data_IF_446658691455
#
_entry.id   IF_446658691455
#
_cell.length_a   1.000
_cell.length_b   1.000
_cell.length_c   1.000
_cell.angle_alpha   90.00
_cell.angle_beta   90.00
_cell.angle_gamma   90.00
#
_symmetry.space_group_name_H-M   'P 1'
#
loop_
_entity.id
_entity.type
_entity.pdbx_description
1 polymer ?
#
# COMPACT_ATOMS: atom_id res chain seq x y z
N UNK A 1 18.90 -50.18 7.62
CA UNK A 1 18.51 -49.05 7.33
C UNK A 1 18.61 -48.60 8.49
N UNK A 2 19.27 -48.80 9.84
CA UNK A 2 19.90 -48.13 11.31
C UNK A 2 20.91 -46.81 10.82
N UNK A 3 21.27 -47.05 9.61
CA UNK A 3 22.38 -46.12 9.30
C UNK A 3 21.58 -44.77 8.85
N UNK A 4 20.60 -44.93 7.72
CA UNK A 4 19.36 -44.01 7.87
C UNK A 4 18.67 -43.49 8.52
N UNK A 5 18.12 -44.13 9.74
CA UNK A 5 18.24 -43.21 10.48
C UNK A 5 19.19 -42.48 11.74
N UNK A 6 20.01 -43.34 11.78
CA UNK A 6 21.43 -41.98 12.27
C UNK A 6 21.21 -40.93 11.47
N UNK A 7 21.49 -41.18 10.11
CA UNK A 7 21.46 -40.00 9.50
C UNK A 7 20.56 -38.25 8.80
N UNK A 8 19.57 -39.68 9.24
CA UNK A 8 18.10 -38.40 9.56
C UNK A 8 17.73 -37.70 10.63
N UNK A 9 18.65 -38.78 11.54
CA UNK A 9 18.38 -37.68 12.78
C UNK A 9 19.40 -36.94 12.87
N UNK A 10 20.81 -36.97 12.24
CA UNK A 10 21.67 -35.56 12.45
C UNK A 10 21.36 -34.81 11.42
N UNK A 11 20.86 -34.50 10.60
CA UNK A 11 19.98 -33.85 10.13
C UNK A 11 19.03 -33.12 10.45
N UNK A 12 17.87 -33.39 10.90
CA UNK A 12 16.95 -32.96 11.76
C UNK A 12 18.03 -31.91 12.77
N UNK A 13 18.79 -32.58 13.69
CA UNK A 13 19.29 -31.85 14.83
C UNK A 13 20.20 -30.38 14.08
N UNK A 14 20.52 -30.60 13.38
CA UNK A 14 21.33 -29.55 12.32
C UNK A 14 21.01 -28.25 11.89
N UNK A 15 19.21 -29.26 11.65
CA UNK A 15 18.20 -28.35 11.06
C UNK A 15 17.74 -27.21 12.11
N UNK A 16 17.51 -27.89 13.24
CA UNK A 16 16.64 -27.30 14.68
C UNK A 16 17.46 -26.49 14.85
N UNK A 17 19.04 -27.15 15.18
CA UNK A 17 20.17 -25.95 15.51
C UNK A 17 19.80 -24.81 14.22
N UNK A 18 20.21 -25.28 13.01
CA UNK A 18 19.65 -23.60 12.67
C UNK A 18 18.15 -23.13 13.01
N UNK A 19 17.43 -23.54 12.82
CA UNK A 19 16.17 -22.91 13.02
C UNK A 19 16.39 -22.04 14.83
N UNK A 20 16.68 -23.04 15.88
CA UNK A 20 17.03 -22.32 16.40
C UNK A 20 18.07 -21.14 17.33
N UNK A 21 18.92 -20.76 16.49
CA UNK A 21 20.62 -20.12 16.78
C UNK A 21 20.66 -19.09 15.20
N UNK A 22 20.22 -19.11 14.26
CA UNK A 22 20.12 -18.07 12.81
C UNK A 22 18.55 -17.60 12.64
N UNK A 23 17.70 -18.22 13.21
CA UNK A 23 16.42 -17.80 12.54
C UNK A 23 15.93 -17.46 14.10
N UNK A 24 15.48 -17.98 15.19
CA UNK A 24 14.38 -17.74 16.40
C UNK A 24 15.49 -16.83 17.09
N UNK A 25 16.61 -17.44 17.44
CA UNK A 25 17.12 -16.14 18.50
C UNK A 25 17.38 -14.79 18.06
N UNK A 26 17.82 -14.73 16.34
CA UNK A 26 18.14 -13.57 16.00
C UNK A 26 17.01 -12.49 16.21
N UNK A 27 15.75 -12.83 15.63
CA UNK A 27 14.30 -13.05 15.81
C UNK A 27 13.65 -12.39 17.02
N UNK A 28 14.81 -13.27 18.22
CA UNK A 28 13.76 -12.81 19.31
C UNK A 28 14.27 -11.74 19.66
N UNK A 29 15.47 -11.41 19.86
CA UNK A 29 16.54 -10.61 20.39
C UNK A 29 16.80 -8.74 19.36
N UNK A 30 16.01 -9.25 17.96
CA UNK A 30 16.01 -8.09 16.91
C UNK A 30 17.52 -7.74 16.27
N UNK A 31 17.95 -8.99 16.48
CA UNK A 31 19.65 -8.86 15.72
C UNK A 31 19.53 -9.37 14.61
N UNK A 32 20.17 -7.98 13.72
CA UNK A 32 20.50 -8.49 12.37
C UNK A 32 21.96 -9.41 12.03
N UNK A 33 22.09 -10.43 11.55
CA UNK A 33 23.16 -11.00 10.89
C UNK A 33 23.92 -10.74 9.79
N UNK A 34 23.20 -9.40 9.16
CA UNK A 34 24.31 -8.52 8.34
C UNK A 34 23.91 -8.88 7.16
N UNK A 35 23.77 -10.27 6.64
CA UNK A 35 23.60 -10.89 5.42
C UNK A 35 22.10 -9.98 4.55
N UNK A 36 21.38 -9.67 4.92
CA UNK A 36 20.58 -9.48 4.37
C UNK A 36 20.99 -7.85 3.52
N UNK A 37 21.69 -6.69 4.40
CA UNK A 37 22.52 -5.83 4.47
C UNK A 37 23.28 -5.85 2.92
N UNK A 38 23.96 -6.77 3.22
CA UNK A 38 24.95 -7.04 2.14
C UNK A 38 24.46 -7.17 0.62
N UNK A 39 23.31 -8.16 0.90
CA UNK A 39 22.61 -9.08 -0.78
C UNK A 39 21.96 -7.59 -1.35
N UNK A 40 21.27 -6.54 0.30
CA UNK A 40 20.38 -5.37 -0.40
C UNK A 40 21.41 -4.82 -1.26
N UNK A 41 23.19 -4.63 -1.01
CA UNK A 41 23.87 -3.35 -0.95
C UNK A 41 24.95 -4.43 -2.89
N UNK A 42 24.74 -5.24 -2.87
CA UNK A 42 24.89 -6.34 -4.26
C UNK A 42 24.12 -6.13 -4.96
N UNK A 43 22.68 -6.06 -4.99
CA UNK A 43 21.37 -5.56 -5.66
C UNK A 43 21.14 -4.57 -6.35
N UNK A 44 21.87 -3.25 -5.18
CA UNK A 44 21.92 -1.88 -5.57
C UNK A 44 22.67 -1.72 -6.78
N UNK A 45 23.67 -2.37 -6.50
CA UNK A 45 25.27 -2.59 -7.82
C UNK A 45 24.63 -2.96 -8.93
N UNK A 46 23.82 -4.40 -8.99
CA UNK A 46 23.04 -4.72 -9.87
C UNK A 46 21.88 -4.04 -11.01
N UNK A 47 21.11 -3.44 -10.11
CA UNK A 47 20.09 -2.83 -10.47
C UNK A 47 20.41 -1.04 -11.02
N UNK A 48 21.43 -0.57 -10.66
CA UNK A 48 22.29 0.96 -11.13
C UNK A 48 22.81 0.41 -11.89
N UNK A 49 23.67 -0.59 -12.23
CA UNK A 49 24.31 -0.99 -13.83
C UNK A 49 23.38 -1.20 -15.13
N UNK A 50 22.42 -1.96 -14.58
CA UNK A 50 21.24 -2.45 -15.16
C UNK A 50 20.34 -0.81 -16.10
N UNK A 51 20.54 -0.25 -15.05
CA UNK A 51 19.50 1.39 -15.47
C UNK A 51 20.21 2.10 -16.21
N UNK A 52 21.77 1.99 -16.11
CA UNK A 52 22.73 3.67 -16.67
C UNK A 52 22.93 2.63 -17.98
N UNK A 53 22.82 1.10 -18.22
CA UNK A 53 22.58 0.61 -19.38
C UNK A 53 21.32 0.41 -19.94
N UNK A 54 19.95 0.48 -19.79
CA UNK A 54 19.23 0.73 -19.88
C UNK A 54 18.78 2.43 -20.66
N UNK A 55 19.25 3.37 -19.97
CA UNK A 55 19.76 4.50 -20.35
C UNK A 55 20.44 4.83 -22.01
N UNK A 56 21.48 3.87 -21.64
CA UNK A 56 22.50 4.07 -22.79
C UNK A 56 22.03 3.68 -24.14
N UNK A 57 20.93 2.43 -24.24
CA UNK A 57 20.78 1.78 -25.30
C UNK A 57 19.54 2.83 -25.66
N UNK A 58 18.56 3.34 -24.70
CA UNK A 58 17.77 4.32 -25.08
C UNK A 58 18.56 5.46 -25.90
N UNK A 59 19.07 6.31 -25.02
CA UNK A 59 19.99 7.49 -25.70
C UNK A 59 20.25 7.20 -27.54
N UNK A 60 20.94 5.89 -27.51
CA UNK A 60 21.50 5.58 -28.81
C UNK A 60 19.98 5.17 -29.81
N UNK A 61 18.87 4.73 -29.42
CA UNK A 61 17.87 4.22 -29.99
C UNK A 61 17.21 6.10 -30.05
N UNK A 62 17.14 6.81 -29.23
CA UNK A 62 16.39 8.25 -29.69
C UNK A 62 17.01 9.29 -30.26
N UNK A 63 17.47 9.15 -31.57
CA UNK A 63 17.11 9.69 -32.59
C UNK A 63 16.76 10.82 -33.07
N UNK A 64 15.49 10.74 -32.57
CA UNK A 64 14.38 11.66 -32.48
C UNK A 64 13.82 11.96 -31.14
N UNK A 65 14.13 14.06 -30.97
CA UNK A 65 13.64 14.71 -29.85
C UNK A 65 12.10 14.46 -29.58
N UNK A 66 12.14 13.46 -28.34
CA UNK A 66 10.50 13.53 -28.16
C UNK A 66 10.48 14.75 -26.97
N UNK A 67 9.30 15.96 -27.53
CA UNK A 67 8.84 17.14 -27.01
C UNK A 67 8.26 16.69 -25.79
N UNK A 68 8.97 17.08 -24.20
CA UNK A 68 8.36 16.81 -23.12
C UNK A 68 7.52 18.85 -23.21
N UNK A 69 6.37 18.79 -23.40
CA UNK A 69 6.11 19.98 -22.17
C UNK A 69 4.91 19.45 -21.37
N UNK A 70 4.71 19.88 -20.97
CA UNK A 70 3.90 20.24 -19.44
C UNK A 70 2.43 19.71 -20.03
N UNK A 71 1.13 19.21 -19.73
CA UNK A 71 -0.01 18.88 -20.28
C UNK A 71 0.34 18.82 -21.57
N UNK A 72 -0.35 17.37 -21.71
CA UNK A 72 -0.52 16.83 -23.27
C UNK A 72 -1.63 17.64 -23.97
N UNK A 73 -2.50 18.11 -23.06
CA UNK A 73 -3.88 18.92 -23.51
C UNK A 73 -3.74 19.84 -22.91
N UNK A 74 -3.72 21.27 -23.84
CA UNK A 74 -4.27 22.58 -23.21
C UNK A 74 -5.93 22.07 -23.13
N UNK A 75 -6.28 22.74 -22.18
CA UNK A 75 -7.67 22.80 -21.80
C UNK A 75 -7.91 24.59 -22.37
N UNK A 76 -9.45 24.32 -23.42
CA UNK A 76 -10.20 25.34 -23.57
C UNK A 76 -10.76 25.38 -22.03
N UNK A 77 -10.86 26.32 -20.69
CA UNK A 77 -11.82 26.41 -19.92
C UNK A 77 -12.74 27.39 -20.13
N UNK A 78 -13.92 26.35 -21.44
CA UNK A 78 -15.10 27.26 -21.05
C UNK A 78 -16.34 26.32 -21.03
N UNK A 79 -17.63 26.56 -20.51
CA UNK A 79 -18.62 25.67 -20.79
C UNK A 79 -19.17 24.82 -21.59
N UNK A 80 -19.62 23.82 -21.39
CA UNK A 80 -19.52 22.58 -22.56
C UNK A 80 -20.67 23.26 -23.58
N UNK A 81 -21.45 23.95 -22.94
CA UNK A 81 -22.30 25.05 -24.56
C UNK A 81 -21.22 25.89 -25.33
N UNK A 82 -20.85 26.55 -24.76
CA UNK A 82 -19.64 27.53 -25.43
C UNK A 82 -18.75 26.66 -26.04
N UNK A 83 -18.44 25.82 -26.09
CA UNK A 83 -17.09 24.71 -26.49
C UNK A 83 -17.92 23.93 -27.48
N UNK A 84 -19.30 23.42 -27.73
CA UNK A 84 -20.23 22.56 -28.33
C UNK A 84 -20.57 23.88 -29.66
N UNK A 85 -20.68 25.17 -29.29
CA UNK A 85 -21.65 26.26 -30.55
C UNK A 85 -20.14 26.79 -30.78
N UNK A 86 -18.86 26.88 -30.29
CA UNK A 86 -17.89 26.83 -31.27
C UNK A 86 -17.37 25.95 -32.20
N UNK A 87 -17.64 25.08 -31.83
CA UNK A 87 -17.53 23.73 -32.93
C UNK A 87 -19.12 24.06 -33.83
N UNK A 88 -19.72 24.07 -33.41
CA UNK A 88 -20.95 24.04 -34.64
C UNK A 88 -20.95 25.68 -35.44
N UNK A 89 -20.00 26.59 -35.37
CA UNK A 89 -19.95 27.89 -35.93
C UNK A 89 -19.16 27.51 -37.36
N UNK A 90 -18.67 26.59 -37.70
CA UNK A 90 -18.42 26.07 -39.23
C UNK A 90 -19.62 25.45 -39.90
N UNK A 91 -20.74 25.20 -39.34
CA UNK A 91 -21.69 24.45 -39.49
C UNK A 91 -23.01 24.80 -38.93
N UNK A 92 -23.86 26.15 -38.66
CA UNK A 92 -25.01 26.40 -38.16
C UNK A 92 -26.25 25.34 -38.53
N UNK A 93 -26.60 24.84 -37.23
CA UNK A 93 -28.17 24.21 -37.41
C UNK A 93 -28.78 24.77 -36.62
N UNK A 94 -30.18 24.71 -37.35
CA UNK A 94 -31.64 24.90 -36.43
C UNK A 94 -31.69 24.63 -34.83
N UNK A 95 -32.15 25.35 -33.83
CA UNK A 95 -31.78 25.21 -32.82
C UNK A 95 -32.97 23.86 -32.62
N UNK A 96 -32.51 22.80 -31.80
CA UNK A 96 -33.16 21.54 -31.59
C UNK A 96 -32.46 20.60 -32.23
N UNK A 97 -31.42 21.11 -33.04
CA UNK A 97 -31.21 19.71 -33.47
C UNK A 97 -29.75 18.91 -33.23
N UNK A 98 -29.27 17.19 -32.96
CA UNK A 98 -28.82 17.01 -32.44
C UNK A 98 -27.49 16.60 -33.89
N UNK A 99 -26.32 17.24 -33.40
CA UNK A 99 -25.04 17.30 -34.69
C UNK A 99 -24.00 16.15 -33.91
N UNK A 100 -23.86 15.08 -34.85
CA UNK A 100 -22.51 14.59 -35.31
C UNK A 100 -21.65 14.84 -34.69
N UNK A 101 -21.11 15.49 -35.00
CA UNK A 101 -20.37 16.67 -34.27
C UNK A 101 -19.47 16.51 -32.77
N UNK A 102 -20.90 16.63 -32.29
CA UNK A 102 -21.22 16.79 -30.75
C UNK A 102 -20.30 15.42 -29.90
N UNK A 103 -20.53 14.29 -30.77
CA UNK A 103 -19.93 13.22 -30.35
C UNK A 103 -18.25 13.11 -29.83
N UNK A 104 -17.52 14.27 -30.97
CA UNK A 104 -16.16 14.18 -30.84
C UNK A 104 -15.99 15.80 -29.31
N UNK A 105 -16.80 16.17 -28.86
CA UNK A 105 -16.85 17.00 -28.12
C UNK A 105 -16.57 15.90 -26.91
N UNK A 106 -17.85 15.17 -26.58
CA UNK A 106 -17.65 14.13 -25.34
C UNK A 106 -16.47 12.94 -25.73
N UNK A 107 -15.77 12.85 -26.90
CA UNK A 107 -14.53 11.76 -26.85
C UNK A 107 -13.29 12.89 -26.54
N UNK A 108 -13.48 14.08 -27.20
CA UNK A 108 -12.25 14.79 -26.20
C UNK A 108 -12.10 15.13 -24.76
N UNK A 109 -13.30 15.22 -24.39
CA UNK A 109 -13.27 15.51 -22.91
C UNK A 109 -13.59 14.24 -21.97
N UNK A 110 -13.77 13.22 -22.60
CA UNK A 110 -13.56 12.23 -22.16
C UNK A 110 -11.59 11.75 -21.89
N UNK A 111 -11.62 11.78 -22.98
CA UNK A 111 -9.79 11.35 -23.77
C UNK A 111 -8.83 12.60 -22.44
N UNK A 112 -9.59 13.75 -22.15
CA UNK A 112 -8.92 14.41 -21.82
C UNK A 112 -9.32 14.17 -19.95
N UNK A 113 -10.17 13.69 -19.24
CA UNK A 113 -10.46 13.28 -18.09
C UNK A 113 -9.97 11.96 -17.94
N UNK A 114 -9.34 10.88 -19.18
CA UNK A 114 -8.62 10.15 -18.63
C UNK A 114 -6.81 10.57 -18.59
N UNK A 115 -6.72 11.28 -19.49
CA UNK A 115 -4.88 12.08 -19.27
C UNK A 115 -4.96 12.88 -17.44
N UNK A 116 -5.85 13.40 -17.45
CA UNK A 116 -6.30 14.40 -16.03
C UNK A 116 -6.81 13.06 -14.66
N UNK A 117 -6.30 12.13 -15.11
CA UNK A 117 -6.78 11.61 -13.73
C UNK A 117 -5.81 11.34 -12.97
N UNK A 118 -5.65 12.09 -11.72
CA UNK A 118 -5.32 11.96 -10.75
C UNK A 118 -5.80 10.80 -9.51
N UNK A 119 -5.97 10.06 -9.67
CA UNK A 119 -6.95 9.30 -8.56
C UNK A 119 -6.97 7.85 -9.19
N UNK A 120 -7.26 7.19 -10.37
CA UNK A 120 -7.21 5.82 -11.26
C UNK A 120 -5.97 5.42 -11.18
N UNK A 121 -5.19 6.27 -11.35
CA UNK A 121 -3.90 6.12 -11.57
C UNK A 121 -2.89 5.64 -10.23
N UNK A 122 -3.58 6.15 -9.03
CA UNK A 122 -3.12 6.00 -7.71
C UNK A 122 -3.57 4.14 -7.23
N UNK A 123 -4.24 3.42 -7.88
CA UNK A 123 -4.66 2.36 -7.78
C UNK A 123 -4.19 1.16 -8.85
N UNK A 124 -3.30 1.68 -9.27
CA UNK A 124 -2.31 0.92 -10.21
C UNK A 124 -1.31 1.16 -9.69
N UNK A 125 0.12 -0.36 -10.01
CA UNK A 125 1.34 0.46 -9.44
C UNK A 125 2.10 0.90 -10.53
N UNK A 126 3.14 1.70 -9.31
CA UNK A 126 3.96 2.83 -9.14
C UNK A 126 4.70 2.55 -10.97
N UNK A 127 4.63 3.50 -11.76
CA UNK A 127 5.44 3.54 -13.25
C UNK A 127 6.64 3.56 -12.72
N UNK A 128 8.25 2.33 -12.79
CA UNK A 128 9.30 2.60 -12.63
C UNK A 128 9.47 3.78 -13.71
N UNK A 129 10.56 4.78 -13.50
CA UNK A 129 11.58 5.49 -14.19
C UNK A 129 12.78 4.52 -14.73
N UNK A 130 12.93 3.41 -14.52
CA UNK A 130 13.77 2.25 -15.18
C UNK A 130 13.16 0.49 -14.60
N UNK A 131 13.58 -0.26 -15.64
CA UNK A 131 13.11 -1.27 -15.66
C UNK A 131 14.26 -2.61 -14.35
N UNK A 132 13.33 -3.08 -12.96
CA UNK A 132 14.01 -3.50 -11.65
C UNK A 132 14.23 -4.63 -12.21
N UNK A 133 14.04 -5.50 -13.34
CA UNK A 133 14.39 -7.02 -14.04
C UNK A 133 13.43 -7.99 -13.20
N UNK A 134 12.03 -6.98 -13.31
CA UNK A 134 11.03 -8.60 -12.93
C UNK A 134 10.08 -8.17 -14.34
N UNK A 135 9.73 -8.89 -14.32
CA UNK A 135 9.24 -8.93 -15.75
C UNK A 135 7.46 -8.45 -15.76
N UNK A 136 7.03 -8.39 -14.43
CA UNK A 136 5.76 -7.76 -14.03
C UNK A 136 5.57 -5.94 -13.72
N UNK A 137 6.69 -5.59 -13.73
CA UNK A 137 6.48 -4.42 -13.59
C UNK A 137 7.12 -3.56 -14.81
N UNK A 138 6.73 -3.86 -15.79
CA UNK A 138 7.31 -3.71 -17.38
C UNK A 138 6.26 -4.34 -18.25
N UNK A 139 5.84 -2.70 -18.56
CA UNK A 139 4.61 -3.16 -19.79
C UNK A 139 5.05 -2.44 -21.17
N UNK A 140 6.15 -2.12 -21.20
CA UNK A 140 6.57 -1.39 -22.73
C UNK A 140 7.99 -1.74 -23.27
N UNK A 141 8.95 -2.95 -22.50
CA UNK A 141 10.01 -2.54 -22.92
C UNK A 141 10.66 -4.15 -23.76
N UNK A 142 10.38 -4.55 -25.21
CA UNK A 142 10.49 -5.07 -25.87
C UNK A 142 12.47 -4.78 -26.07
N UNK A 143 13.12 -6.13 -26.28
CA UNK A 143 13.95 -6.57 -25.85
C UNK A 143 15.39 -5.63 -26.19
N UNK A 144 16.21 -5.40 -24.52
CA UNK A 144 16.72 -4.22 -24.39
C UNK A 144 18.45 -4.56 -25.21
N UNK A 145 18.63 -5.86 -24.45
CA UNK A 145 19.89 -6.57 -24.87
C UNK A 145 20.10 -7.70 -24.33
N UNK A 146 21.62 -8.60 -24.86
CA UNK A 146 21.36 -10.26 -24.79
C UNK A 146 21.90 -9.98 -23.14
N UNK A 147 23.14 -9.27 -22.73
CA UNK A 147 23.41 -9.26 -21.49
C UNK A 147 22.96 -8.94 -20.22
N UNK A 148 21.67 -7.69 -20.65
CA UNK A 148 20.75 -7.58 -19.51
C UNK A 148 19.48 -9.07 -19.67
N UNK A 149 19.19 -9.73 -20.54
CA UNK A 149 18.38 -10.75 -20.86
C UNK A 149 19.03 -12.02 -19.69
N UNK A 150 20.33 -12.62 -19.99
CA UNK A 150 21.33 -13.03 -19.37
C UNK A 150 21.33 -13.02 -17.93
N UNK A 151 21.28 -11.49 -17.28
CA UNK A 151 21.27 -11.27 -15.73
C UNK A 151 19.87 -11.56 -15.44
N UNK A 152 18.64 -11.26 -16.37
CA UNK A 152 17.36 -11.19 -15.95
C UNK A 152 17.12 -12.78 -16.08
N UNK A 153 17.65 -13.54 -16.59
CA UNK A 153 17.52 -15.13 -16.51
C UNK A 153 18.15 -15.61 -15.29
N UNK A 154 19.35 -15.23 -15.07
CA UNK A 154 20.13 -15.53 -13.63
C UNK A 154 19.38 -15.06 -12.48
N UNK A 155 18.65 -13.53 -12.52
CA UNK A 155 17.55 -13.47 -11.88
C UNK A 155 16.14 -14.11 -11.54
N UNK A 156 15.63 -14.94 -12.40
CA UNK A 156 14.98 -16.04 -12.02
C UNK A 156 14.93 -16.99 -11.54
N UNK A 157 16.42 -17.49 -12.15
CA UNK A 157 16.92 -18.83 -11.28
C UNK A 157 16.93 -18.56 -9.66
N UNK A 158 17.88 -17.54 -9.51
CA UNK A 158 18.13 -17.16 -7.92
C UNK A 158 17.03 -16.83 -7.46
N UNK A 159 15.54 -16.07 -7.83
CA UNK A 159 14.61 -15.86 -7.13
C UNK A 159 13.58 -16.72 -7.12
N UNK A 160 13.49 -17.91 -7.81
CA UNK A 160 12.47 -19.18 -7.63
C UNK A 160 13.03 -19.94 -7.40
N UNK A 161 14.38 -20.34 -7.39
CA UNK A 161 14.93 -21.63 -7.28
C UNK A 161 15.82 -21.33 -5.54
N UNK A 162 16.21 -20.07 -5.22
CA UNK A 162 16.71 -20.17 -3.86
C UNK A 162 15.63 -18.96 -2.77
N UNK A 163 16.00 -18.10 -3.43
CA UNK A 163 15.10 -17.39 -2.50
C UNK A 163 13.44 -17.92 -2.29
N UNK A 164 12.93 -18.03 -3.64
CA UNK A 164 11.42 -18.40 -3.23
C UNK A 164 10.91 -19.51 -2.39
N UNK A 165 11.78 -20.79 -2.03
CA UNK A 165 11.85 -22.00 -1.14
C UNK A 165 12.10 -21.32 0.08
N UNK A 166 13.09 -20.97 0.33
CA UNK A 166 13.38 -19.85 1.82
C UNK A 166 12.33 -19.26 2.37
N UNK A 167 12.22 -18.48 1.46
CA UNK A 167 11.15 -17.52 2.08
C UNK A 167 9.43 -18.54 3.13
N UNK A 168 9.34 -19.07 1.59
CA UNK A 168 8.48 -20.02 2.04
C UNK A 168 8.56 -20.61 3.61
N UNK A 169 9.90 -21.48 3.68
CA UNK A 169 10.31 -22.05 5.09
C UNK A 169 10.35 -20.97 6.13
N UNK A 170 10.79 -19.63 5.91
CA UNK A 170 11.27 -18.60 6.79
C UNK A 170 9.40 -18.43 7.16
N UNK A 171 8.14 -18.48 6.03
CA UNK A 171 6.97 -18.05 6.65
C UNK A 171 5.89 -19.09 7.10
N UNK A 172 6.42 -20.32 7.25
CA UNK A 172 6.40 -21.43 7.79
C UNK A 172 6.64 -22.07 9.03
N UNK A 173 7.56 -21.41 9.40
CA UNK A 173 8.51 -21.26 10.74
C UNK A 173 8.05 -19.87 11.54
N UNK A 174 7.40 -18.91 10.87
CA UNK A 174 6.91 -17.92 11.62
C UNK A 174 5.60 -17.64 12.06
N UNK A 175 4.41 -18.35 11.58
CA UNK A 175 3.31 -19.00 11.34
C UNK A 175 3.14 -20.09 12.32
N UNK A 176 3.95 -20.81 12.48
CA UNK A 176 4.11 -22.01 13.26
C UNK A 176 4.32 -21.55 14.74
N UNK A 177 5.17 -20.45 14.84
CA UNK A 177 5.90 -19.94 15.81
C UNK A 177 4.47 -18.94 16.90
N UNK A 178 3.94 -18.47 15.82
CA UNK A 178 2.39 -18.15 16.41
C UNK A 178 1.54 -18.37 16.89
N UNK A 179 0.93 -19.64 16.14
CA UNK A 179 0.14 -20.58 16.62
C UNK A 179 0.84 -21.10 17.95
N UNK A 180 1.85 -21.89 18.22
CA UNK A 180 2.13 -22.63 18.95
C UNK A 180 2.30 -21.42 20.19
N UNK A 181 2.98 -20.45 19.97
CA UNK A 181 3.59 -19.51 21.16
C UNK A 181 2.47 -19.05 21.56
N UNK A 182 1.34 -18.21 20.55
CA UNK A 182 0.09 -17.69 21.14
C UNK A 182 -0.51 -18.81 22.03
N UNK A 183 -0.48 -20.22 21.65
CA UNK A 183 -1.15 -20.97 22.10
C UNK A 183 -1.36 -21.13 24.00
N UNK A 184 0.41 -21.82 23.63
CA UNK A 184 1.50 -22.07 24.80
C UNK A 184 1.13 -20.64 26.11
N UNK A 185 1.47 -19.29 25.15
CA UNK A 185 0.54 -17.87 26.59
C UNK A 185 -0.50 -17.62 26.66
N UNK A 186 -1.47 -18.39 26.00
CA UNK A 186 -3.13 -18.34 26.15
C UNK A 186 -3.59 -18.92 27.42
N UNK A 187 -2.63 -20.46 27.37
CA UNK A 187 -2.68 -21.25 28.85
C UNK A 187 -2.56 -20.90 30.07
N UNK A 188 -1.19 -19.36 30.09
CA UNK A 188 -0.89 -18.81 31.28
C UNK A 188 -2.12 -18.07 32.60
N UNK A 189 -1.69 -17.74 33.53
CA UNK A 189 -2.45 -17.04 34.18
C UNK A 189 -2.09 -15.18 33.83
N UNK A 190 -3.12 -14.17 33.99
CA UNK A 190 -3.01 -12.92 33.87
C UNK A 190 -2.07 -12.37 34.44
N UNK A 191 -0.67 -11.91 34.50
CA UNK A 191 0.54 -11.69 35.17
C UNK A 191 1.47 -10.94 33.98
N UNK A 192 2.11 -9.69 34.70
CA UNK A 192 3.33 -9.19 33.91
C UNK A 192 4.39 -9.86 32.74
N UNK A 193 4.51 -11.56 33.41
CA UNK A 193 5.23 -12.13 32.73
C UNK A 193 4.33 -12.75 31.27
N UNK A 194 3.34 -13.08 31.83
CA UNK A 194 2.47 -13.67 30.26
C UNK A 194 2.22 -12.63 29.56
N UNK A 195 2.29 -11.32 29.74
CA UNK A 195 2.28 -10.00 28.94
C UNK A 195 3.43 -9.63 28.15
N UNK A 196 4.83 -9.74 28.82
CA UNK A 196 5.95 -9.80 28.56
C UNK A 196 6.08 -10.98 26.97
N UNK A 197 5.78 -12.18 27.89
CA UNK A 197 6.23 -13.72 26.72
C UNK A 197 4.92 -13.35 25.70
N UNK A 198 3.88 -13.10 25.20
CA UNK A 198 2.59 -12.84 24.50
C UNK A 198 3.77 -11.69 23.44
N UNK A 199 4.20 -10.72 24.31
CA UNK A 199 4.75 -9.29 23.36
C UNK A 199 6.15 -9.85 22.66
N UNK A 200 6.73 -10.67 23.28
CA UNK A 200 7.55 -11.66 22.60
C UNK A 200 7.83 -12.26 21.41
N UNK A 201 7.09 -13.10 21.87
CA UNK A 201 6.11 -14.46 20.83
C UNK A 201 6.06 -13.80 19.51
N UNK A 202 4.95 -12.82 19.57
CA UNK A 202 4.33 -11.68 18.89
C UNK A 202 5.15 -11.46 17.48
N UNK A 203 6.11 -10.65 18.24
CA UNK A 203 7.56 -10.03 17.98
C UNK A 203 8.32 -10.61 16.89
N UNK A 204 9.02 -11.37 17.51
CA UNK A 204 9.62 -12.86 17.21
C UNK A 204 9.05 -13.32 15.89
N UNK A 205 7.44 -13.35 15.81
CA UNK A 205 6.74 -13.86 14.63
C UNK A 205 7.03 -12.88 13.73
N UNK A 206 6.56 -11.84 13.41
CA UNK A 206 6.64 -10.64 12.67
C UNK A 206 8.39 -10.19 12.29
N UNK A 207 9.17 -10.68 12.75
CA UNK A 207 10.30 -10.07 12.54
C UNK A 207 10.75 -11.39 11.61
N UNK A 208 10.60 -13.04 11.84
CA UNK A 208 10.44 -14.25 11.09
C UNK A 208 9.51 -13.66 9.90
N UNK A 209 8.55 -13.26 9.74
CA UNK A 209 7.70 -13.43 8.62
C UNK A 209 8.42 -12.09 7.82
N UNK A 210 8.48 -10.85 8.75
CA UNK A 210 9.63 -9.30 7.64
C UNK A 210 11.06 -10.27 7.42
N UNK A 211 11.96 -11.42 7.48
CA UNK A 211 12.74 -11.77 7.03
C UNK A 211 12.21 -13.16 5.73
N UNK A 212 11.25 -13.25 6.10
CA UNK A 212 10.46 -14.13 5.27
C UNK A 212 10.21 -13.44 3.97
N UNK A 213 9.91 -12.42 3.43
CA UNK A 213 9.96 -11.14 2.50
C UNK A 213 10.93 -10.52 1.94
N UNK A 214 12.30 -11.03 2.94
CA UNK A 214 13.08 -9.78 2.43
C UNK A 214 12.97 -8.58 2.71
N UNK A 215 12.40 -8.18 3.89
CA UNK A 215 12.19 -7.07 4.40
C UNK A 215 12.91 -6.49 4.85
N UNK A 216 14.02 -5.55 4.88
CA UNK A 216 14.85 -4.10 5.35
C UNK A 216 13.95 -3.03 5.60
N UNK A 217 14.00 -2.81 6.73
CA UNK A 217 13.14 -1.92 7.38
C UNK A 217 14.25 -0.95 7.90
N UNK A 218 14.10 0.51 7.25
CA UNK A 218 14.84 1.40 8.48
C UNK A 218 13.76 2.43 8.96
N UNK A 219 14.00 2.35 10.67
CA UNK A 219 13.00 2.92 11.12
C UNK A 219 13.88 4.53 11.63
N UNK A 220 13.22 5.85 11.81
CA UNK A 220 13.42 6.87 11.37
C UNK A 220 13.03 7.51 12.70
N UNK A 221 12.95 8.09 13.63
CA UNK A 221 12.46 8.82 15.14
C UNK A 221 11.95 8.26 15.67
N UNK A 222 12.94 6.75 16.15
CA UNK A 222 12.40 5.86 17.18
C UNK A 222 11.72 6.38 18.12
N UNK A 223 12.31 7.74 19.02
CA UNK A 223 11.93 8.35 20.21
C UNK A 223 10.39 8.80 19.92
N UNK A 224 9.84 8.45 18.72
CA UNK A 224 8.37 9.17 18.87
C UNK A 224 7.36 7.93 18.62
N UNK A 225 8.07 6.77 18.95
CA UNK A 225 7.20 5.56 18.66
C UNK A 225 5.77 5.78 19.08
N UNK A 226 4.45 5.02 18.46
CA UNK A 226 3.34 4.93 19.17
C UNK A 226 3.30 4.26 20.55
N UNK A 227 3.10 5.13 21.85
CA UNK A 227 2.94 4.43 22.98
C UNK A 227 1.57 3.61 23.59
N UNK A 228 1.70 3.13 24.68
CA UNK A 228 0.82 2.38 25.00
C UNK A 228 -0.63 3.44 25.54
N UNK A 229 -2.30 3.02 25.07
CA UNK A 229 -3.04 4.22 24.93
C UNK A 229 -3.08 4.98 23.90
N UNK A 230 -1.95 4.92 22.79
CA UNK A 230 -2.21 6.00 21.65
C UNK A 230 -2.86 5.24 20.83
N UNK A 231 -2.79 6.10 19.71
CA UNK A 231 -3.26 5.65 18.12
C UNK A 231 -2.05 5.81 17.20
N UNK A 232 -1.87 4.98 16.94
CA UNK A 232 -0.72 4.69 15.47
C UNK A 232 -1.36 4.79 14.50
N UNK A 233 -1.55 5.98 13.62
CA UNK A 233 -2.26 6.43 12.01
C UNK A 233 -0.86 6.11 10.89
N UNK A 234 -0.88 5.27 10.09
CA UNK A 234 -0.13 5.36 8.58
C UNK A 234 -1.02 5.25 7.44
N UNK A 235 0.03 5.98 7.16
CA UNK A 235 -0.73 5.59 4.98
C UNK A 235 -0.15 4.20 4.58
N UNK A 236 -1.02 3.59 4.29
CA UNK A 236 -1.48 2.33 3.51
C UNK A 236 -1.18 1.85 2.21
N UNK A 237 0.13 1.02 1.89
CA UNK A 237 0.07 0.57 0.29
C UNK A 237 -0.31 -0.76 0.25
N UNK A 238 0.27 -1.62 1.35
CA UNK A 238 0.02 -2.98 1.22
C UNK A 238 -0.30 -3.46 2.92
N UNK A 239 -0.96 -4.77 2.86
CA UNK A 239 -1.49 -5.23 3.73
C UNK A 239 -0.45 -6.07 4.42
N UNK A 240 0.80 -5.79 3.95
CA UNK A 240 1.60 -6.53 4.58
C UNK A 240 2.39 -4.92 5.45
N UNK A 241 1.75 -3.96 5.56
CA UNK A 241 2.26 -2.80 6.34
C UNK A 241 2.58 -3.25 7.77
N UNK A 242 0.84 -3.90 8.16
CA UNK A 242 0.44 -4.72 9.36
C UNK A 242 2.53 -5.29 10.35
N UNK A 243 2.59 -6.06 8.93
CA UNK A 243 4.27 -6.76 9.50
C UNK A 243 5.27 -6.23 9.40
N UNK A 244 5.25 -5.25 8.70
CA UNK A 244 6.43 -4.13 8.68
C UNK A 244 6.92 -2.91 9.91
N UNK A 245 5.13 -2.33 10.45
CA UNK A 245 5.43 -1.66 12.11
C UNK A 245 5.10 -2.80 12.91
N UNK A 246 4.75 -4.19 12.86
CA UNK A 246 4.59 -4.97 13.98
C UNK A 246 6.08 -5.67 13.99
N UNK A 247 7.07 -5.32 13.31
CA UNK A 247 8.85 -5.96 13.14
C UNK A 247 9.12 -5.20 14.52
N UNK A 248 8.33 -3.85 14.94
CA UNK A 248 9.12 -2.55 15.78
C UNK A 248 8.99 -2.59 16.75
N UNK A 249 7.15 -2.87 17.21
CA UNK A 249 6.37 -2.68 18.22
C UNK A 249 4.95 -3.65 18.33
N UNK A 250 3.98 -3.72 19.42
CA UNK A 250 3.18 -5.04 18.93
C UNK A 250 2.17 -3.89 19.57
N UNK A 251 0.77 -3.95 18.60
CA UNK A 251 -0.02 -3.15 17.98
C UNK A 251 -1.32 -3.80 18.26
N UNK A 252 -2.66 -2.91 18.89
CA UNK A 252 -3.94 -3.57 18.77
C UNK A 252 -4.89 -3.58 17.68
N UNK A 253 -5.29 -4.27 16.60
CA UNK A 253 -5.67 -4.02 15.62
C UNK A 253 -7.19 -4.18 15.15
N UNK A 254 -7.69 -3.37 14.56
CA UNK A 254 -8.95 -3.17 14.51
C UNK A 254 -9.74 -4.19 13.21
N UNK A 255 -9.42 -5.32 12.57
CA UNK A 255 -9.79 -6.33 11.76
C UNK A 255 -11.12 -6.01 11.58
N UNK A 256 -11.32 -5.79 9.93
CA UNK A 256 -13.06 -5.52 9.55
C UNK A 256 -13.11 -7.06 8.87
N UNK A 257 -11.94 -8.39 8.76
CA UNK A 257 -12.50 -9.64 8.91
C UNK A 257 -12.72 -10.35 9.39
N UNK A 258 -13.89 -11.00 9.59
CA UNK A 258 -14.28 -12.06 10.46
C UNK A 258 -13.33 -13.07 10.49
N UNK A 259 -12.72 -13.13 11.82
CA UNK A 259 -12.20 -14.57 12.30
C UNK A 259 -13.45 -15.33 13.03
N UNK A 260 -13.66 -16.43 13.09
CA UNK A 260 -14.82 -17.47 13.81
C UNK A 260 -14.23 -17.09 15.38
N UNK A 261 -15.09 -16.79 16.80
CA UNK A 261 -15.52 -16.44 17.54
C UNK A 261 -14.75 -17.85 18.74
N UNK A 262 -13.88 -17.51 19.04
CA UNK A 262 -13.11 -18.78 19.91
C UNK A 262 -12.92 -17.80 21.39
N UNK A 263 -13.65 -18.41 22.54
CA UNK A 263 -13.71 -17.79 23.29
C UNK A 263 -12.11 -17.35 24.38
N UNK A 264 -11.13 -17.38 23.72
CA UNK A 264 -9.91 -17.53 24.38
C UNK A 264 -8.75 -16.30 23.80
N UNK A 265 -9.27 -15.31 22.70
CA UNK A 265 -8.55 -14.24 22.19
C UNK A 265 -9.28 -13.06 22.81
N UNK A 266 -8.65 -13.04 24.28
CA UNK A 266 -9.24 -11.23 24.86
C UNK A 266 -7.62 -10.82 24.34
N UNK A 267 -6.97 -10.94 24.39
CA UNK A 267 -5.25 -10.40 23.82
C UNK A 267 -4.50 -10.47 22.69
N UNK A 268 -5.44 -10.57 21.74
CA UNK A 268 -5.78 -10.48 20.44
C UNK A 268 -6.54 -10.50 19.36
N UNK A 269 -6.48 -8.67 18.98
CA UNK A 269 -7.19 -8.08 17.80
C UNK A 269 -8.83 -8.66 17.78
N UNK A 270 -9.67 -7.88 18.75
CA UNK A 270 -10.97 -8.05 18.63
C UNK A 270 -11.44 -7.46 17.47
N UNK A 271 -11.51 -8.28 16.16
CA UNK A 271 -13.04 -7.63 15.09
C UNK A 271 -13.60 -6.75 15.32
N UNK A 272 -13.12 -5.54 15.54
CA UNK A 272 -14.40 -4.23 15.97
C UNK A 272 -15.36 -3.76 14.77
N UNK A 273 -16.62 -3.95 15.36
CA UNK A 273 -17.73 -3.46 14.04
C UNK A 273 -17.84 -2.02 13.82
N UNK A 274 -17.78 -1.40 12.82
CA UNK A 274 -17.54 -0.55 12.51
C UNK A 274 -18.76 0.88 13.23
N UNK A 275 -20.02 0.14 13.27
CA UNK A 275 -21.14 0.83 13.96
C UNK A 275 -20.88 1.05 15.58
N UNK A 276 -20.13 -0.21 16.71
CA UNK A 276 -20.18 -0.32 17.51
C UNK A 276 -18.90 -0.04 17.97
N UNK A 277 -17.82 0.25 17.26
CA UNK A 277 -16.19 0.43 17.52
C UNK A 277 -16.16 1.68 17.58
N UNK A 278 -16.79 2.91 17.65
CA UNK A 278 -16.15 4.12 18.89
C UNK A 278 -16.24 4.20 19.79
N UNK A 279 -17.38 3.29 21.05
CA UNK A 279 -16.96 3.29 22.38
C UNK A 279 -16.49 2.50 23.06
N UNK A 280 -15.79 1.81 22.23
CA UNK A 280 -14.93 0.71 22.52
C UNK A 280 -13.80 0.53 22.00
N UNK A 281 -13.36 2.07 21.07
CA UNK A 281 -11.77 2.44 20.64
C UNK A 281 -11.60 3.52 22.00
N UNK A 282 -12.78 4.42 22.02
CA UNK A 282 -12.54 5.05 23.21
C UNK A 282 -12.17 4.55 24.76
N UNK A 283 -12.48 3.46 25.15
CA UNK A 283 -12.44 2.68 26.40
C UNK A 283 -10.91 2.06 26.19
N UNK A 284 -10.61 1.63 24.83
CA UNK A 284 -9.32 0.95 24.80
C UNK A 284 -8.00 2.04 24.92
N UNK A 285 -8.12 3.43 24.30
CA UNK A 285 -7.49 4.28 24.19
C UNK A 285 -7.62 5.09 25.72
N UNK A 286 -8.28 5.06 26.32
CA UNK A 286 -8.44 5.34 27.78
C UNK A 286 -7.41 4.23 29.15
N UNK A 287 -7.64 3.66 28.62
CA UNK A 287 -7.10 2.32 28.94
C UNK A 287 -5.31 2.37 28.62
N UNK A 288 -4.39 3.10 29.31
CA UNK A 288 -3.11 3.97 29.01
C UNK A 288 -2.04 2.65 29.27
N UNK A 289 -2.57 1.43 29.97
CA UNK A 289 -1.68 0.09 30.10
C UNK A 289 -2.12 -0.71 28.55
N UNK A 290 -2.53 -0.86 27.70
CA UNK A 290 -3.20 -1.49 26.52
C UNK A 290 -2.18 -0.65 25.22
N UNK A 291 -1.92 -2.08 24.69
CA UNK A 291 -1.20 -1.44 23.07
C UNK A 291 -1.65 -0.49 22.52
N UNK A 292 -0.80 0.51 21.80
CA UNK A 292 -1.81 1.24 20.91
C UNK A 292 -2.14 0.75 19.81
N UNK A 293 -3.55 1.38 19.39
CA UNK A 293 -4.10 0.91 18.31
C UNK A 293 -3.82 1.40 16.89
N UNK A 294 -3.34 0.34 16.20
CA UNK A 294 -2.75 0.72 14.72
C UNK A 294 -4.49 0.70 13.80
N UNK A 295 -4.34 1.98 12.79
CA UNK A 295 -5.32 2.43 11.89
C UNK A 295 -4.81 3.31 10.69
N UNK A 296 -5.22 2.51 9.95
CA UNK A 296 -5.31 2.93 8.31
C UNK A 296 -6.25 3.45 7.70
N UNK A 297 -6.55 5.04 7.97
CA UNK A 297 -7.64 5.73 7.97
C UNK A 297 -7.76 5.83 6.44
N UNK A 298 -6.71 5.49 5.55
CA UNK A 298 -7.14 5.59 3.55
C UNK A 298 -8.44 4.43 3.41
N UNK A 299 -8.52 3.57 4.41
CA UNK A 299 -9.40 2.63 4.22
C UNK A 299 -9.14 1.79 2.68
N UNK A 300 -8.50 2.17 2.39
CA UNK A 300 -8.07 1.00 1.11
C UNK A 300 -6.49 1.14 0.83
N UNK A 301 -5.95 0.04 0.46
CA UNK A 301 -4.60 0.28 -0.14
C UNK A 301 -4.44 1.36 -1.46
N UNK A 302 -3.67 1.79 -1.44
CA UNK A 302 -2.79 2.86 -2.42
C UNK A 302 -1.59 2.80 -2.99
N UNK A 303 -1.14 3.54 -3.98
CA UNK A 303 -0.15 2.92 -4.32
C UNK A 303 1.10 3.78 -3.83
N UNK A 304 2.80 3.91 -3.86
CA UNK A 304 3.48 4.30 -2.78
C UNK A 304 3.55 5.53 -3.33
N UNK A 305 3.22 6.60 -3.98
CA UNK A 305 3.04 7.63 -4.68
C UNK A 305 2.31 8.96 -4.04
N UNK A 306 1.22 8.34 -3.19
CA UNK A 306 0.39 9.37 -2.76
C UNK A 306 -0.64 8.63 -1.40
N UNK A 307 -0.98 9.83 -0.55
CA UNK A 307 -2.14 10.21 0.43
C UNK A 307 -3.26 10.40 -0.21
N UNK A 308 -4.21 9.28 0.12
CA UNK A 308 -5.95 9.55 0.04
C UNK A 308 -6.41 10.15 1.18
N UNK A 309 -7.29 10.83 0.86
CA UNK A 309 -8.25 11.46 2.46
C UNK A 309 -8.28 10.42 3.60
N UNK A 310 -8.03 11.08 4.80
CA UNK A 310 -8.35 10.34 5.54
C UNK A 310 -9.77 10.00 6.00
N UNK A 311 -10.41 9.22 6.63
CA UNK A 311 -11.53 8.72 7.15
C UNK A 311 -11.42 9.53 8.77
N UNK A 312 -12.58 10.49 8.75
CA UNK A 312 -12.65 11.62 10.02
C UNK A 312 -13.29 10.18 11.60
N UNK A 313 -13.35 10.01 11.02
CA UNK A 313 -14.09 8.57 12.37
C UNK A 313 -12.80 8.27 12.93
N UNK A 314 -11.71 8.34 12.54
CA UNK A 314 -10.69 7.75 13.52
C UNK A 314 -9.93 8.34 14.55
N UNK A 315 -10.63 10.10 13.91
CA UNK A 315 -10.03 10.88 14.96
C UNK A 315 -11.25 11.75 15.56
N UNK A 316 -12.31 11.39 15.73
CA UNK A 316 -13.50 11.32 16.32
C UNK A 316 -13.14 10.76 17.68
N UNK A 317 -12.36 9.49 17.84
CA UNK A 317 -12.34 8.39 19.18
C UNK A 317 -11.52 9.37 20.37
N UNK A 318 -10.53 10.22 19.77
CA UNK A 318 -9.70 11.50 20.90
C UNK A 318 -8.64 10.41 21.30
N UNK A 319 -7.90 11.18 21.97
CA UNK A 319 -6.63 10.73 22.45
C UNK A 319 -5.65 11.22 21.58
N UNK A 320 -4.30 11.22 21.54
CA UNK A 320 -2.75 11.04 21.04
C UNK A 320 -3.02 10.06 19.96
N UNK A 321 -2.52 10.94 18.74
CA UNK A 321 -2.12 10.28 17.04
C UNK A 321 -0.88 10.26 17.44
N UNK A 322 -0.17 9.17 16.79
CA UNK A 322 1.43 9.22 16.54
C UNK A 322 1.21 8.91 15.22
N UNK A 323 1.52 9.80 14.44
CA UNK A 323 1.87 9.57 12.56
C UNK A 323 2.74 8.90 12.11
N UNK A 324 3.03 7.90 11.43
CA UNK A 324 3.46 6.89 10.77
C UNK A 324 3.88 7.65 9.43
N UNK A 325 5.12 7.80 8.80
CA UNK A 325 4.76 7.58 7.41
C UNK A 325 5.80 6.10 6.70
N UNK A 326 4.92 6.06 5.78
CA UNK A 326 5.52 4.52 5.19
C UNK A 326 5.96 4.69 3.77
N UNK A 327 7.30 4.66 3.33
CA UNK A 327 7.58 4.57 1.78
C UNK A 327 8.60 3.04 1.43
N UNK A 328 7.54 2.82 0.79
CA UNK A 328 8.56 1.86 -0.40
C UNK A 328 9.24 2.22 -1.15
N UNK A 329 11.10 1.03 -1.51
CA UNK A 329 11.69 1.74 -2.62
C UNK A 329 11.45 0.61 -3.67
N UNK A 330 10.71 0.78 -4.74
CA UNK A 330 10.31 0.44 -5.52
C UNK A 330 11.09 -0.21 -6.69
N UNK A 331 12.26 0.20 -6.63
CA UNK A 331 13.48 -0.12 -7.22
C UNK A 331 13.35 -1.93 -6.54
N UNK A 332 13.02 -2.50 -5.83
CA UNK A 332 13.26 -3.60 -5.25
C UNK A 332 12.10 -4.74 -5.76
N UNK A 333 10.32 -3.94 -5.27
CA UNK A 333 9.79 -4.88 -5.63
C UNK A 333 8.54 -4.03 -5.70
N UNK A 334 7.60 -4.14 -6.40
CA UNK A 334 6.11 -3.25 -5.96
C UNK A 334 5.49 -3.80 -4.91
N UNK A 335 5.41 -3.25 -4.39
CA UNK A 335 4.81 -3.70 -2.97
C UNK A 335 2.93 -3.37 -2.99
N UNK A 336 3.03 -2.46 -4.10
CA UNK A 336 1.09 -2.14 -3.95
C UNK A 336 0.71 -3.60 -3.71
N UNK A 337 -0.71 -3.49 -3.45
CA UNK A 337 -1.81 -4.41 -3.31
C UNK A 337 -3.17 -4.13 -3.93
N UNK A 338 -3.55 -3.95 -5.43
CA UNK A 338 -4.83 -4.23 -5.96
C UNK A 338 -5.35 -5.14 -5.77
N UNK A 339 -6.65 -5.12 -4.44
CA UNK A 339 -7.39 -6.14 -4.51
C UNK A 339 -8.25 -6.27 -5.85
N UNK A 340 -8.47 -5.97 -6.77
CA UNK A 340 -9.74 -5.85 -7.52
C UNK A 340 -8.57 -6.96 -8.91
N UNK A 341 -7.91 -7.24 -8.69
CA UNK A 341 -7.07 -7.48 -9.57
C UNK A 341 -5.77 -9.34 -9.05
N UNK A 342 -5.83 -9.23 -7.66
CA UNK A 342 -5.25 -9.83 -7.05
C UNK A 342 -5.27 -10.25 -5.77
N UNK A 343 -5.88 -11.59 -5.50
CA UNK A 343 -6.02 -12.31 -3.98
C UNK A 343 -4.76 -12.27 -3.35
N UNK A 344 -5.22 -12.55 -2.29
CA UNK A 344 -4.22 -12.16 -1.11
C UNK A 344 -2.77 -13.37 -1.31
N UNK A 345 -3.07 -14.68 -1.58
CA UNK A 345 -2.23 -15.65 -2.36
C UNK A 345 -1.43 -15.56 -2.74
N UNK A 346 -2.14 -14.78 -4.17
CA UNK A 346 -1.19 -14.32 -5.25
C UNK A 346 -0.29 -13.25 -5.02
N UNK A 347 -0.95 -12.07 -4.04
CA UNK A 347 -0.19 -10.97 -3.56
C UNK A 347 1.15 -11.79 -3.22
N UNK A 348 1.17 -12.39 -2.15
CA UNK A 348 1.84 -13.08 -1.16
C UNK A 348 3.03 -13.74 -2.03
N UNK A 349 2.24 -14.36 -3.06
CA UNK A 349 3.43 -14.97 -4.17
C UNK A 349 4.10 -13.71 -4.66
N UNK A 350 3.63 -13.19 -5.31
CA UNK A 350 4.33 -12.04 -5.86
C UNK A 350 5.61 -11.22 -4.74
N UNK A 351 5.43 -11.12 -3.56
CA UNK A 351 5.99 -10.57 -2.76
C UNK A 351 7.13 -11.35 -2.05
N UNK A 352 7.25 -12.63 -2.15
CA UNK A 352 8.13 -13.26 -2.28
C UNK A 352 9.11 -13.69 -3.32
N UNK A 353 8.57 -13.12 -4.28
CA UNK A 353 9.68 -13.66 -5.68
C UNK A 353 9.64 -12.19 -6.48
N UNK A 354 9.57 -11.09 -5.28
CA UNK A 354 10.31 -9.88 -5.76
C UNK A 354 11.82 -10.33 -5.28
N UNK A 355 12.85 -9.17 -5.88
CA UNK A 355 14.13 -8.55 -4.83
C UNK A 355 13.83 -8.90 -3.59
N UNK A 356 13.53 -7.63 -2.85
CA UNK A 356 13.32 -7.41 -1.79
C UNK A 356 12.25 -6.68 -1.42
N UNK A 357 12.23 -7.08 -0.25
CA UNK A 357 11.21 -5.07 0.29
C UNK A 357 11.80 -4.30 1.09
N UNK A 358 12.18 -3.53 0.30
CA UNK A 358 12.94 -2.47 1.08
C UNK A 358 11.77 -1.11 1.80
N UNK A 359 12.00 -1.01 3.17
CA UNK A 359 10.93 0.66 2.98
C UNK A 359 11.44 1.15 4.39
N UNK A 360 10.92 2.24 4.41
CA UNK A 360 11.46 3.43 4.75
C UNK A 360 10.20 3.68 6.15
N UNK A 361 10.31 3.64 7.27
CA UNK A 361 8.94 4.07 8.55
C UNK A 361 9.99 5.37 9.46
N UNK A 362 9.60 6.64 9.16
CA UNK A 362 9.23 7.27 10.25
C UNK A 362 8.48 7.52 11.28
N UNK A 363 8.73 7.67 12.29
CA UNK A 363 7.73 8.17 13.25
C UNK A 363 7.49 9.40 13.68
N UNK A 364 6.38 9.89 12.91
CA UNK A 364 6.54 11.32 13.49
C UNK A 364 5.44 12.09 14.85
N UNK A 365 6.11 13.18 15.62
CA UNK A 365 5.69 13.63 16.62
C UNK A 365 4.23 13.27 17.13
N UNK A 366 3.97 12.95 18.16
CA UNK A 366 2.46 13.09 18.27
C UNK A 366 1.97 13.87 18.10
N UNK A 367 0.81 14.24 18.11
CA UNK A 367 -0.19 14.97 17.07
C UNK A 367 -1.92 14.62 18.16
N UNK A 368 -2.58 16.12 19.07
CA UNK A 368 -3.23 15.94 19.12
C UNK A 368 -4.81 17.15 18.67
N UNK A 369 -5.91 16.95 18.46
CA UNK A 369 -7.28 17.92 17.90
C UNK A 369 -6.17 19.30 18.74
N UNK A 370 -6.29 20.12 18.05
CA UNK A 370 -6.55 21.83 18.41
C UNK A 370 -7.94 22.28 18.86
N UNK A 371 -7.83 23.45 19.55
CA UNK A 371 -9.31 24.16 20.18
C UNK A 371 -9.72 24.75 18.96
N UNK A 372 -9.24 24.84 18.02
CA UNK A 372 -10.04 25.52 16.40
C UNK A 372 -9.94 24.70 15.27
N UNK A 373 -9.74 23.01 16.17
CA UNK A 373 -9.80 22.30 14.78
C UNK A 373 -11.01 21.25 15.10
N UNK A 374 -11.72 21.03 13.93
CA UNK A 374 -12.39 19.96 13.55
C UNK A 374 -11.67 18.49 13.81
N UNK A 375 -12.70 17.36 13.61
CA UNK A 375 -11.92 15.91 13.36
C UNK A 375 -11.39 16.12 11.84
N UNK A 376 -12.03 16.62 11.01
CA UNK A 376 -11.58 16.85 9.66
C UNK A 376 -10.68 17.28 9.03
N UNK A 377 -10.57 18.55 9.61
CA UNK A 377 -9.56 19.42 9.64
C UNK A 377 -8.00 18.63 9.87
N UNK A 378 -8.18 17.98 11.41
CA UNK A 378 -6.90 17.68 12.21
C UNK A 378 -6.60 15.79 11.61
N UNK A 379 -7.61 15.65 11.03
CA UNK A 379 -7.18 14.09 9.59
C UNK A 379 -6.10 14.61 8.68
N UNK A 380 -6.56 16.06 8.22
CA UNK A 380 -6.07 16.30 6.92
C UNK A 380 -4.52 16.81 7.31
N UNK A 381 -4.12 17.61 8.95
CA UNK A 381 -3.03 18.10 9.65
C UNK A 381 -2.16 16.84 9.40
N UNK A 382 -2.71 15.74 10.17
CA UNK A 382 -2.15 14.58 10.36
C UNK A 382 -1.65 13.80 8.88
N UNK A 383 -2.57 14.03 7.83
CA UNK A 383 -2.57 13.51 6.83
C UNK A 383 -1.27 13.86 5.87
N UNK A 384 -1.36 15.41 5.65
CA UNK A 384 -0.27 16.06 4.92
C UNK A 384 1.29 16.10 5.80
N UNK A 385 0.97 16.00 7.46
CA UNK A 385 2.82 15.51 7.59
C UNK A 385 3.28 14.46 7.57
N UNK A 386 2.21 13.36 7.03
CA UNK A 386 2.70 11.80 6.70
C UNK A 386 3.44 12.34 5.52
N UNK A 387 2.22 12.69 4.25
CA UNK A 387 2.64 13.05 3.35
C UNK A 387 4.00 13.55 2.51
N UNK A 388 3.95 14.74 3.60
CA UNK A 388 5.16 15.22 3.72
C UNK A 388 6.62 14.71 3.87
N UNK A 389 6.63 13.94 4.79
CA UNK A 389 7.33 13.05 5.36
C UNK A 389 7.86 11.70 4.42
N UNK A 390 7.16 11.75 4.42
CA UNK A 390 7.01 10.58 2.70
C UNK A 390 7.51 10.73 1.43
N UNK A 391 7.78 12.18 1.58
CA UNK A 391 6.90 12.50 -0.39
C UNK A 391 5.98 12.03 -0.77
N UNK A 392 5.05 12.16 -0.33
CA UNK A 392 3.87 11.19 -1.67
C UNK A 392 2.78 12.55 -1.20
N UNK A 393 2.26 12.45 -2.98
CA UNK A 393 1.70 13.11 -2.99
C UNK A 393 0.23 14.00 -2.06
N UNK A 394 -0.25 14.78 -1.33
CA UNK A 394 -0.96 14.81 -0.43
C UNK A 394 -2.73 15.04 -1.20
N UNK A 395 -3.84 14.18 -1.59
CA UNK A 395 -4.44 14.34 -2.02
C UNK A 395 -5.91 14.45 -1.64
N UNK A 396 -6.92 15.12 -1.81
CA UNK A 396 -8.05 15.14 -1.25
C UNK A 396 -9.23 14.32 -1.66
N UNK A 397 -8.79 13.67 -2.43
CA UNK A 397 -10.07 12.24 -2.99
C UNK A 397 -10.16 11.12 -1.95
N UNK A 398 -11.00 10.80 -1.77
CA UNK A 398 -11.42 9.39 -0.85
C UNK A 398 -11.03 7.89 -1.49
N UNK A 399 -10.47 7.21 -1.11
CA UNK A 399 -10.07 6.00 -1.55
C UNK A 399 -11.17 5.37 -2.14
N UNK A 400 -12.66 5.38 -1.46
CA UNK A 400 -13.68 4.77 -2.35
C UNK A 400 -13.84 4.46 -3.47
N UNK A 401 -13.42 5.65 -4.11
CA UNK A 401 -13.52 6.21 -5.71
C UNK A 401 -12.87 4.87 -6.54
N UNK A 402 -12.17 4.19 -6.03
CA UNK A 402 -11.71 2.60 -6.65
C UNK A 402 -12.51 2.12 -7.23
N UNK A 403 -13.74 1.63 -6.56
CA UNK A 403 -14.92 0.52 -6.54
C UNK A 403 -16.49 1.25 -6.84
N UNK A 404 -15.92 2.55 -6.46
CA UNK A 404 -17.82 3.19 -6.92
C UNK A 404 -17.99 3.45 -7.90
N UNK A 405 -19.10 2.67 -8.84
CA UNK A 405 -19.67 3.48 -10.09
C UNK A 405 -19.72 5.03 -9.84
N UNK A 406 -19.67 5.61 -10.83
CA UNK A 406 -20.14 7.33 -10.84
C UNK A 406 -21.74 7.54 -10.47
N UNK A 407 -22.34 8.10 -9.35
CA UNK A 407 -23.28 8.51 -9.14
C UNK A 407 -24.84 8.72 -10.05
N UNK A 408 -25.61 7.91 -10.62
CA UNK A 408 -26.57 8.11 -11.72
C UNK A 408 -27.28 9.44 -11.68
N UNK A 409 -26.88 10.47 -10.45
CA UNK A 409 -27.92 11.49 -10.60
C UNK A 409 -26.17 12.59 -11.29
N UNK A 410 -25.13 12.07 -11.15
CA UNK A 410 -24.09 12.82 -11.81
C UNK A 410 -24.44 12.59 -13.64
N UNK A 411 -24.98 11.47 -14.06
CA UNK A 411 -24.61 11.10 -15.25
C UNK A 411 -25.76 12.18 -15.95
N UNK A 412 -27.13 12.28 -15.50
CA UNK A 412 -28.25 12.77 -15.49
C UNK A 412 -28.17 14.07 -15.51
N UNK A 413 -27.36 14.71 -14.71
CA UNK A 413 -27.09 15.90 -14.78
C UNK A 413 -26.02 16.18 -15.62
N UNK A 414 -25.03 15.74 -16.18
CA UNK A 414 -24.50 15.64 -17.36
C UNK A 414 -25.61 15.96 -18.74
N UNK A 415 -26.66 14.87 -18.78
CA UNK A 415 -27.04 14.30 -19.81
C UNK A 415 -28.28 15.57 -19.46
N UNK A 416 -28.67 16.27 -18.37
CA UNK A 416 -29.65 17.08 -18.75
C UNK A 416 -28.84 18.45 -19.53
N UNK A 417 -27.49 18.63 -18.83
CA UNK A 417 -26.92 19.99 -19.76
C UNK A 417 -27.17 19.95 -21.41
N UNK A 418 -26.55 18.58 -21.77
CA UNK A 418 -26.81 18.65 -23.02
C UNK A 418 -27.93 18.49 -23.92
N UNK A 419 -28.78 17.83 -23.05
CA UNK A 419 -30.46 18.18 -23.54
C UNK A 419 -31.09 19.67 -23.91
N UNK A 420 -30.53 20.89 -22.57
CA UNK A 420 -30.91 21.58 -22.11
C UNK A 420 -30.75 22.70 -23.43
N UNK A 421 -28.93 22.48 -23.88
CA UNK A 421 -28.12 22.89 -25.02
C UNK A 421 -29.12 22.91 -26.53
N UNK A 422 -29.42 21.13 -26.18
CA UNK A 422 -30.09 20.60 -27.77
C UNK A 422 -31.39 21.85 -28.15
N UNK A 423 -32.07 21.17 -26.91
CA UNK A 423 -33.69 21.88 -26.73
C UNK A 423 -33.74 23.48 -26.54
N UNK A 424 -32.73 23.98 -26.68
CA UNK A 424 -32.96 25.62 -25.90
C UNK A 424 -33.65 25.97 -24.94
N UNK A 425 -33.80 27.00 -24.27
CA UNK A 425 -34.49 27.36 -22.85
C UNK A 425 -35.58 27.21 -23.37
N UNK A 426 -36.36 26.63 -24.81
CA UNK A 426 -37.79 26.68 -24.79
C UNK A 426 -38.23 25.47 -24.95
N UNK A 427 -38.24 24.54 -24.08
CA UNK A 427 -39.08 23.11 -24.29
C UNK A 427 -40.48 23.59 -23.55
N UNK A 428 -41.73 22.59 -24.13
CA UNK A 428 -42.70 23.28 -23.87
C UNK A 428 -43.01 23.17 -22.50
N UNK A 429 -43.44 24.80 -22.08
CA UNK A 429 -43.93 25.01 -21.27
C UNK A 429 -45.26 24.05 -21.02
N UNK A 430 -46.26 23.34 -20.07
CA UNK A 430 -47.12 23.12 -19.72
C UNK A 430 -47.90 23.52 -20.71
N UNK A 431 -48.33 22.80 -21.66
CA UNK A 431 -50.17 22.58 -22.26
C UNK A 431 -50.99 21.92 -21.20
N UNK A 432 -51.68 22.84 -20.71
CA UNK A 432 -52.72 22.23 -19.77
C UNK A 432 -53.46 20.96 -19.83
#
# INVERSE_FOLDING_TARGET
MEAGWSAAGGLLHLWLFVVLFLILLPAMFGVSLGVTGVYIQVLVHILEWATVRIQRGRKEQSSVPVPLPNGIIERAGGSMAEELERRRRSRPLPSGEFALSDALYFLKTGVESIVDDQVTQRFSSEELASWNLLTRTNHNFRYISLRLTVIWGLGVLVRYGVLFPLRITLAVIGLSWLVIGTSLVGLLPESSAKRWLSELVHLTCYRICARGLSATVQYHNKSNRPQKGGICVANHTTPIDVVILANDGCYAMVSGAAAPPRRHRRHAAAPLRRHAAAPALRAHVAARTKLPILIFPEGTCINNTSVMMFKKGSFEIGGTIHPVAIKYDPRFGDAFWNSSKYNMVSYLLRMMTSWAIVVNVWYLPPMTIQEDEDAAQFASRVKSAIADQGGLLDLAWDGGLKRAKVKESFREEQQKMYSCFIVGHGGPESSA
#
